data_IF_276744311943
#
_entry.id   IF_276744311943
#
_cell.length_a   1.000
_cell.length_b   1.000
_cell.length_c   1.000
_cell.angle_alpha   90.00
_cell.angle_beta   90.00
_cell.angle_gamma   90.00
#
_symmetry.space_group_name_H-M   'P 1'
#
loop_
_entity.id
_entity.type
_entity.pdbx_description
1 polymer ?
#
# COMPACT_ATOMS: atom_id res chain seq x y z
N UNK A 1 0.93 19.18 0.24
CA UNK A 1 1.72 17.63 -0.26
C UNK A 1 1.08 17.02 -0.92
N UNK A 2 0.24 16.56 -2.10
CA UNK A 2 -0.44 15.64 -2.90
C UNK A 2 0.49 14.32 -2.60
N UNK A 3 0.12 13.29 -1.72
CA UNK A 3 0.93 12.22 -1.65
C UNK A 3 0.63 11.08 -3.24
N UNK A 4 1.60 10.79 -4.30
CA UNK A 4 0.92 10.03 -5.48
C UNK A 4 1.37 8.99 -5.00
N UNK A 5 0.26 7.78 -5.30
CA UNK A 5 1.06 6.36 -5.44
C UNK A 5 2.42 6.22 -6.50
N UNK A 6 3.37 5.42 -5.90
CA UNK A 6 4.26 5.62 -6.44
C UNK A 6 4.25 3.92 -7.08
N UNK A 7 4.16 3.71 -8.36
CA UNK A 7 3.88 1.99 -8.75
C UNK A 7 5.75 1.76 -8.97
N UNK A 8 6.15 1.10 -8.31
CA UNK A 8 7.16 0.42 -8.31
C UNK A 8 7.46 -0.55 -9.41
N UNK A 9 6.32 -1.76 -9.31
CA UNK A 9 6.26 -3.05 -10.36
C UNK A 9 4.93 -3.14 -10.19
N UNK A 10 4.68 -3.85 -11.11
CA UNK A 10 3.04 -4.21 -11.51
C UNK A 10 2.70 -4.82 -10.42
N UNK A 11 2.99 -5.51 -9.46
CA UNK A 11 2.89 -5.88 -8.25
C UNK A 11 2.80 -5.49 -6.97
N UNK A 12 3.84 -4.11 -6.98
CA UNK A 12 3.94 -3.69 -5.88
C UNK A 12 4.00 -2.13 -5.51
N UNK A 13 3.10 -1.32 -5.15
CA UNK A 13 3.10 -0.33 -4.55
C UNK A 13 3.50 0.86 -4.02
N UNK A 14 3.75 1.74 -3.75
CA UNK A 14 4.27 2.60 -2.12
C UNK A 14 3.78 3.94 -1.89
N UNK A 15 3.38 4.38 -1.39
CA UNK A 15 2.67 5.72 -0.68
C UNK A 15 3.71 6.33 0.30
N UNK A 16 4.37 7.26 0.51
CA UNK A 16 4.48 8.16 1.20
C UNK A 16 3.56 8.91 1.63
N UNK A 17 3.21 8.43 3.23
CA UNK A 17 1.94 9.89 3.85
C UNK A 17 2.07 10.40 5.19
N UNK A 18 2.30 11.78 5.73
CA UNK A 18 2.39 12.47 6.40
C UNK A 18 3.72 10.92 7.56
N UNK A 19 4.48 11.38 7.04
CA UNK A 19 5.73 10.33 7.52
C UNK A 19 5.86 8.57 7.72
N UNK A 20 4.41 8.27 7.17
CA UNK A 20 4.03 6.78 7.55
C UNK A 20 4.12 6.12 6.01
N UNK A 21 4.85 5.32 5.55
CA UNK A 21 5.08 4.58 4.39
C UNK A 21 4.56 3.49 3.98
N UNK A 22 3.29 3.32 3.45
CA UNK A 22 2.63 2.19 2.63
C UNK A 22 3.30 1.55 1.76
N UNK A 23 3.31 -0.01 1.64
CA UNK A 23 3.69 -0.85 0.55
C UNK A 23 2.72 -1.55 0.64
N UNK A 24 2.15 -1.42 -0.68
CA UNK A 24 1.22 -2.63 -0.85
C UNK A 24 1.72 -3.41 -2.19
N UNK A 25 1.29 -5.03 -1.89
CA UNK A 25 2.45 -5.97 -2.82
C UNK A 25 1.10 -7.28 -3.10
N UNK A 26 0.94 -7.39 -4.46
CA UNK A 26 0.18 -8.55 -5.01
C UNK A 26 0.50 -9.44 -4.41
N UNK A 27 0.50 -10.60 -3.69
CA UNK A 27 0.67 -11.98 -3.06
C UNK A 27 -0.04 -13.04 -3.77
N UNK A 28 -0.39 -13.30 -4.98
CA UNK A 28 -1.40 -14.16 -5.48
C UNK A 28 -2.44 -13.73 -5.72
N UNK A 29 -3.52 -14.13 -5.04
CA UNK A 29 -5.06 -13.95 -5.11
C UNK A 29 -5.16 -12.69 -4.17
N UNK A 30 -4.33 -12.09 -3.23
CA UNK A 30 -4.34 -11.69 -2.05
C UNK A 30 -3.41 -10.24 -2.17
N UNK A 31 -3.53 -9.22 -1.48
CA UNK A 31 -3.18 -8.48 -1.41
C UNK A 31 -2.45 -7.99 0.42
N UNK A 32 -1.29 -7.90 0.27
CA UNK A 32 -0.54 -7.55 1.15
C UNK A 32 0.25 -6.36 1.53
N UNK A 33 -0.33 -5.13 2.58
CA UNK A 33 -0.19 -4.04 3.06
C UNK A 33 0.45 -3.94 3.93
N UNK A 34 2.06 -3.21 3.46
CA UNK A 34 3.41 -3.38 4.84
C UNK A 34 2.91 -1.60 5.41
N UNK A 35 3.04 -1.02 6.55
CA UNK A 35 2.88 -0.03 6.94
C UNK A 35 4.41 -0.04 7.66
N UNK A 36 5.02 1.23 7.28
CA UNK A 36 6.21 1.62 8.11
C UNK A 36 6.02 2.88 8.73
N UNK A 37 5.94 3.14 10.10
CA UNK A 37 5.88 4.51 10.71
C UNK A 37 7.14 4.50 11.41
N UNK A 38 7.28 5.71 11.95
CA UNK A 38 8.26 6.16 12.63
C UNK A 38 8.74 5.29 14.12
N UNK A 39 7.31 5.15 14.53
CA UNK A 39 7.68 4.00 15.76
C UNK A 39 7.75 2.53 15.37
N UNK A 40 7.11 1.78 14.36
CA UNK A 40 8.05 0.49 13.77
C UNK A 40 9.25 0.86 13.26
N UNK A 41 10.07 1.40 12.67
CA UNK A 41 11.08 1.58 12.37
C UNK A 41 12.04 1.33 13.71
N UNK A 42 11.48 2.35 15.06
CA UNK A 42 12.30 2.35 16.18
C UNK A 42 11.98 1.02 17.07
N UNK A 43 10.51 0.33 16.71
CA UNK A 43 10.89 -0.59 18.08
C UNK A 43 11.09 -2.09 17.03
N UNK A 44 10.81 -2.37 15.88
CA UNK A 44 10.90 -3.57 14.89
C UNK A 44 11.91 -3.11 14.00
N UNK A 45 13.17 -2.26 14.15
CA UNK A 45 14.03 -2.32 13.10
C UNK A 45 13.41 -2.29 11.45
N UNK A 46 12.22 -1.65 11.86
CA UNK A 46 11.07 -1.66 9.92
C UNK A 46 10.58 -2.50 9.42
N UNK A 47 10.59 -3.79 10.33
CA UNK A 47 9.76 -4.70 9.76
C UNK A 47 8.28 -4.18 10.64
N UNK A 48 7.31 -4.14 9.28
CA UNK A 48 6.02 -3.65 9.53
C UNK A 48 5.20 -5.63 8.93
N UNK A 49 4.43 -5.46 9.91
CA UNK A 49 3.21 -6.62 10.16
C UNK A 49 2.64 -6.78 8.96
N UNK A 50 2.24 -7.07 7.81
CA UNK A 50 1.14 -6.85 6.27
C UNK A 50 0.30 -7.20 7.00
N UNK A 51 -0.54 -6.68 6.50
CA UNK A 51 -1.91 -6.74 6.19
C UNK A 51 -2.79 -6.82 5.28
N UNK A 52 -3.04 -8.35 5.41
CA UNK A 52 -3.68 -8.99 4.09
C UNK A 52 -5.35 -8.60 3.77
N UNK A 53 -5.28 -8.01 2.51
CA UNK A 53 -6.86 -7.90 1.93
C UNK A 53 -6.98 -8.60 0.82
N UNK A 54 -8.38 -9.56 0.37
CA UNK A 54 -8.69 -10.07 -0.54
C UNK A 54 -8.84 -9.09 -1.91
N UNK A 55 -9.49 -7.96 -1.69
CA UNK A 55 -9.84 -7.08 -2.33
C UNK A 55 -8.95 -5.48 -2.48
N UNK A 56 -9.06 -5.17 -3.56
CA UNK A 56 -8.55 -3.38 -3.98
C UNK A 56 -9.48 -2.79 -2.35
N UNK A 57 -10.87 -3.25 -3.12
CA UNK A 57 -12.20 -2.21 -2.44
C UNK A 57 -11.82 -2.13 -0.78
N UNK A 58 -11.06 -3.33 -0.17
CA UNK A 58 -11.24 -3.33 1.34
C UNK A 58 -9.72 -2.71 1.59
N UNK A 59 -8.99 -2.15 0.99
CA UNK A 59 -7.54 -1.48 1.42
C UNK A 59 -8.32 0.05 0.76
N UNK A 60 -9.21 0.33 -0.09
CA UNK A 60 -9.55 1.53 -0.33
C UNK A 60 -10.66 2.12 0.96
N UNK A 61 -11.32 1.13 1.19
CA UNK A 61 -12.41 1.18 2.83
C UNK A 61 -11.64 1.82 3.94
N UNK A 62 -10.24 0.49 3.87
CA UNK A 62 -9.26 1.14 5.03
C UNK A 62 -8.23 1.96 4.98
N UNK A 63 -7.65 2.18 3.89
CA UNK A 63 -6.87 3.67 3.71
C UNK A 63 -7.18 4.61 2.83
N UNK A 64 -8.02 5.66 3.04
CA UNK A 64 -8.95 7.04 2.43
C UNK A 64 -7.85 7.44 1.53
N UNK A 65 -6.35 6.92 1.65
CA UNK A 65 -5.14 7.65 1.22
C UNK A 65 -4.79 7.13 -0.51
N UNK A 66 -5.32 5.76 -0.53
CA UNK A 66 -5.18 4.56 -1.69
C UNK A 66 -6.62 4.69 -2.50
N UNK A 67 -7.67 5.54 -2.30
CA UNK A 67 -8.80 5.64 -3.04
C UNK A 67 -8.80 5.95 -4.42
N UNK A 68 -8.73 4.87 -5.32
CA UNK A 68 -8.43 5.01 -6.66
C UNK A 68 -7.30 4.25 -7.19
N UNK A 69 -6.85 3.28 -6.44
CA UNK A 69 -5.60 2.41 -6.77
C UNK A 69 -6.54 0.99 -7.52
N UNK A 70 -7.81 0.65 -7.58
CA UNK A 70 -8.36 0.01 -8.60
C UNK A 70 -8.20 0.91 -9.66
N UNK A 71 -8.44 1.83 -10.17
CA UNK A 71 -8.50 2.49 -11.36
C UNK A 71 -6.91 2.56 -11.70
N UNK A 72 -6.23 3.26 -10.65
CA UNK A 72 -4.60 2.87 -11.30
C UNK A 72 -3.76 1.70 -11.80
N UNK A 73 -4.87 0.64 -11.17
CA UNK A 73 -4.18 -1.03 -11.79
C UNK A 73 -5.01 -0.81 -13.11
N UNK A 74 -6.44 -0.56 -13.28
CA UNK A 74 -7.39 -0.85 -14.50
C UNK A 74 -6.20 -0.16 -15.36
N UNK A 75 -5.58 0.88 -15.56
CA UNK A 75 -5.20 1.67 -16.29
C UNK A 75 -3.99 1.15 -17.00
N UNK A 76 -2.88 0.41 -16.44
CA UNK A 76 -2.19 0.02 -16.42
C UNK A 76 -1.34 -1.49 -16.62
N UNK A 77 -2.86 -1.98 -16.82
CA UNK A 77 -2.73 -3.10 -17.39
C UNK A 77 -3.98 -3.87 -17.44
N UNK A 78 -5.11 -3.53 -18.12
CA UNK A 78 -6.36 -4.44 -18.50
C UNK A 78 -6.11 -5.48 -19.75
#
# INVERSE_FOLDING_TARGET
MANAIQVVNDNTFKLKARGNEYTLVKEGDQWAMYVVNASVRAWNNGFAIPKYFDSLEQVEAKYKSWKGISLLLCNNGC
#
